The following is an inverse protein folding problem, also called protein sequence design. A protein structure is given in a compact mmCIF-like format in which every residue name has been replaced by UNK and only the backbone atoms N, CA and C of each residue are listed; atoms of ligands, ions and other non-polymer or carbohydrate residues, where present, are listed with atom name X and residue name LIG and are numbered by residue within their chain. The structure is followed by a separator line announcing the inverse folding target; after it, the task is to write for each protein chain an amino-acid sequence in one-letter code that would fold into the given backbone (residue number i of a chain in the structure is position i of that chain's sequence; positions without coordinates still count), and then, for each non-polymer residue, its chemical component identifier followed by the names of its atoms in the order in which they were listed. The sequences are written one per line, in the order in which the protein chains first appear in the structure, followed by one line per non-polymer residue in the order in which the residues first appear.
data_IF_318063160962
#
_entry.id   IF_318063160962
#
_cell.length_a   1.000
_cell.length_b   1.000
_cell.length_c   1.000
_cell.angle_alpha   90.00
_cell.angle_beta   90.00
_cell.angle_gamma   90.00
#
_symmetry.space_group_name_H-M   'P 1'
#
loop_
_entity.id
_entity.type
_entity.pdbx_description
1 polymer ?
#
# COMPACT_ATOMS: atom_id res chain seq x y z
N UNK A 1 -16.47 6.27 -4.34
CA UNK A 1 -15.59 5.72 -3.13
C UNK A 1 -14.58 5.63 -3.73
N UNK A 2 -13.71 6.22 -2.74
CA UNK A 2 -11.87 6.08 -3.21
C UNK A 2 -11.42 5.10 -2.27
N UNK A 3 -10.65 4.26 -2.80
CA UNK A 3 -9.86 3.67 -2.25
C UNK A 3 -8.42 3.64 -1.68
N UNK A 4 -8.45 4.21 -0.58
CA UNK A 4 -7.28 4.48 0.47
C UNK A 4 -6.32 3.20 0.73
N UNK A 5 -4.68 3.63 -0.01
CA UNK A 5 -4.05 2.52 0.12
C UNK A 5 -2.82 3.38 0.64
N UNK A 6 -2.39 2.46 2.33
CA UNK A 6 -1.24 3.27 3.34
C UNK A 6 -0.06 2.20 2.51
N UNK A 7 1.26 3.13 2.54
CA UNK A 7 2.29 1.76 2.27
C UNK A 7 3.31 2.44 3.53
N UNK A 8 3.94 1.14 4.03
CA UNK A 8 4.67 1.78 5.50
C UNK A 8 5.73 1.13 4.34
N UNK A 9 7.40 1.78 5.31
CA UNK A 9 8.59 2.06 4.50
C UNK A 9 9.19 2.15 6.06
N UNK A 10 10.47 1.12 6.34
CA UNK A 10 11.86 1.39 6.99
C UNK A 10 12.37 2.65 6.67
N UNK A 11 12.95 3.16 7.99
CA UNK A 11 14.22 4.10 7.58
C UNK A 11 15.67 3.14 8.68
N UNK A 12 16.52 2.86 7.83
CA UNK A 12 16.67 2.66 6.15
C UNK A 12 16.01 2.35 5.10
N UNK A 13 15.59 2.85 4.42
CA UNK A 13 14.77 1.97 3.33
C UNK A 13 15.49 0.44 2.91
N UNK A 14 14.68 -0.49 2.70
CA UNK A 14 15.54 -1.91 2.26
C UNK A 14 14.93 -1.91 0.90
N UNK A 15 15.72 -2.95 -0.22
CA UNK A 15 15.15 -3.16 -1.42
C UNK A 15 13.93 -3.04 -1.75
N UNK A 16 13.05 -3.95 -0.78
CA UNK A 16 11.98 -4.20 -1.08
C UNK A 16 10.97 -3.21 -0.40
N UNK A 17 10.98 -2.00 -0.05
CA UNK A 17 10.87 -0.67 0.69
C UNK A 17 11.03 0.42 -0.85
N UNK A 18 11.77 0.08 -1.57
CA UNK A 18 12.12 1.28 -2.50
C UNK A 18 10.93 0.22 -3.70
N UNK A 19 11.08 -0.83 -3.82
CA UNK A 19 9.81 -1.25 -4.86
C UNK A 19 8.82 -1.38 -4.56
N UNK A 20 8.43 -1.35 -3.03
CA UNK A 20 6.76 -0.93 -2.90
C UNK A 20 6.32 0.64 -2.79
N UNK A 21 7.32 1.63 -2.86
CA UNK A 21 7.23 2.96 -2.85
C UNK A 21 7.24 3.40 -4.50
N UNK A 22 8.18 2.78 -5.37
CA UNK A 22 7.58 2.99 -6.63
C UNK A 22 6.34 2.47 -7.32
N UNK A 23 6.17 0.93 -6.85
CA UNK A 23 4.75 0.39 -7.65
C UNK A 23 3.81 1.11 -6.86
N UNK A 24 3.44 1.60 -5.85
CA UNK A 24 2.73 2.69 -4.98
C UNK A 24 2.34 3.83 -6.23
N UNK A 25 3.45 4.80 -6.21
CA UNK A 25 3.56 5.76 -7.48
C UNK A 25 2.95 5.24 -8.61
N UNK A 26 3.21 4.04 -9.31
CA UNK A 26 2.60 3.81 -10.81
C UNK A 26 1.35 3.76 -10.66
N UNK A 27 0.71 2.71 -9.52
CA UNK A 27 -0.65 3.20 -8.87
C UNK A 27 -1.74 3.85 -8.71
N UNK A 28 -0.60 5.14 -7.98
CA UNK A 28 -1.65 6.62 -7.75
C UNK A 28 -1.54 6.96 -9.18
N UNK A 29 -0.58 6.77 -10.27
CA UNK A 29 -0.66 7.66 -11.77
C UNK A 29 -1.99 6.56 -12.16
N UNK A 30 -1.92 5.43 -12.36
CA UNK A 30 -2.79 4.52 -13.09
C UNK A 30 -4.58 5.03 -12.96
N UNK A 31 -4.36 4.92 -11.32
CA UNK A 31 -5.88 4.80 -10.83
C UNK A 31 -6.16 7.11 -10.14
N UNK A 32 -5.72 7.65 -10.97
CA UNK A 32 -5.76 9.15 -10.68
C UNK A 32 -7.03 9.68 -10.26
N UNK A 33 -7.65 9.97 -8.86
CA UNK A 33 -8.50 10.39 -8.73
C UNK A 33 -9.59 9.25 -8.31
N UNK A 34 -9.27 8.02 -8.26
CA UNK A 34 -9.65 6.58 -7.59
C UNK A 34 -9.25 6.13 -6.39
N UNK A 35 -8.12 6.16 -6.65
CA UNK A 35 -6.67 5.95 -5.42
C UNK A 35 -6.17 6.71 -4.88
N UNK A 36 -6.21 6.82 -3.62
CA UNK A 36 -5.77 7.60 -2.52
C UNK A 36 -4.66 6.77 -2.31
N UNK A 37 -3.08 7.25 -2.28
CA UNK A 37 -1.84 6.40 -2.10
C UNK A 37 -1.37 7.56 -0.96
N UNK A 38 -1.31 6.83 0.16
CA UNK A 38 -0.20 7.67 1.60
C UNK A 38 0.88 7.18 1.73
N UNK A 39 2.10 7.46 1.50
CA UNK A 39 3.24 6.94 2.18
C UNK A 39 3.85 7.52 3.33
N UNK A 40 3.79 6.21 4.04
CA UNK A 40 4.53 6.52 5.53
C UNK A 40 5.43 6.08 5.48
N UNK A 41 6.29 6.85 5.64
CA UNK A 41 8.19 6.17 6.30
C UNK A 41 8.90 6.55 7.51
N UNK A 42 9.71 6.16 8.20
CA UNK A 42 10.10 5.80 9.31
C UNK A 42 9.27 6.55 10.93
N UNK A 43 9.79 7.68 11.45
CA UNK A 43 8.89 7.88 12.39
C UNK A 43 7.41 7.98 12.44
N UNK A 44 6.98 8.57 11.40
CA UNK A 44 5.47 9.22 11.20
C UNK A 44 4.71 7.73 10.62
N UNK A 45 5.71 6.70 10.23
CA UNK A 45 5.01 5.28 10.03
C UNK A 45 4.50 4.81 11.71
N UNK A 46 5.41 4.98 12.47
CA UNK A 46 5.27 3.97 13.96
C UNK A 46 4.14 4.52 14.81
N UNK A 47 3.53 5.08 14.29
CA UNK A 47 1.97 5.83 15.52
C UNK A 47 1.27 4.54 14.88
N UNK A 48 1.03 4.82 13.41
CA UNK A 48 0.20 3.55 12.43
C UNK A 48 1.01 2.48 12.50
N UNK A 49 1.67 2.18 12.55
CA UNK A 49 1.81 1.21 12.54
C UNK A 49 1.73 0.07 13.56
N UNK A 50 1.72 0.37 14.85
CA UNK A 50 1.10 -0.07 16.21
C UNK A 50 -0.04 -0.02 16.39
N UNK A 51 -0.79 0.92 15.98
CA UNK A 51 -2.41 0.76 15.74
C UNK A 51 -2.77 -0.14 14.85
N UNK A 52 -2.32 -0.77 13.61
CA UNK A 52 -2.46 -1.70 12.82
C UNK A 52 -1.51 -3.04 13.40
N UNK A 53 -0.91 -3.18 14.53
CA UNK A 53 -0.30 -3.96 14.79
C UNK A 53 0.67 -4.89 13.64
N UNK A 54 1.43 -4.16 12.51
CA UNK A 54 1.97 -4.86 11.42
C UNK A 54 3.04 -4.92 12.56
N UNK A 55 3.69 -6.18 12.04
CA UNK A 55 4.89 -7.34 12.17
C UNK A 55 6.02 -6.83 11.76
N UNK A 56 6.38 -6.02 10.69
CA UNK A 56 7.05 -6.32 9.63
C UNK A 56 7.25 -5.15 8.20
N UNK A 57 7.91 -4.46 8.22
CA UNK A 57 8.25 -3.62 6.69
C UNK A 57 8.68 -4.25 5.77
N UNK A 58 8.68 -4.42 4.41
CA UNK A 58 7.58 -3.27 3.88
C UNK A 58 6.56 -3.73 4.11
N UNK A 59 5.15 -2.74 4.44
CA UNK A 59 3.48 -3.24 4.49
C UNK A 59 2.99 -2.10 3.67
N UNK A 60 1.69 -2.79 3.19
CA UNK A 60 0.48 -2.15 2.38
C UNK A 60 -0.83 -2.32 3.32
N UNK A 61 -1.72 -1.33 3.66
CA UNK A 61 -2.91 -1.45 3.94
C UNK A 61 -3.74 -1.09 3.03
N UNK A 62 -4.58 -2.01 2.63
CA UNK A 62 -5.96 -1.52 1.53
C UNK A 62 -6.94 -1.55 2.66
N UNK A 63 -7.86 0.29 2.51
CA UNK A 63 -9.52 0.34 3.46
C UNK A 63 -9.23 -0.28 4.42
N UNK A 64 -8.02 -0.45 5.51
CA UNK A 64 -7.62 -0.65 6.90
C UNK A 64 -8.36 -2.37 6.87
N UNK A 65 -8.72 -2.85 5.86
CA UNK A 65 -8.58 -4.29 5.87
C UNK A 65 -8.00 -5.04 5.45
N UNK A 66 -7.19 -5.20 4.03
CA UNK A 66 -6.23 -5.64 3.67
C UNK A 66 -5.06 -5.32 4.14
N UNK A 67 -4.57 -6.33 4.78
CA UNK A 67 -2.60 -6.19 4.87
C UNK A 67 -1.76 -7.04 4.81
N UNK A 68 -0.89 -6.46 3.69
CA UNK A 68 0.22 -7.52 2.90
C UNK A 68 1.54 -6.96 3.99
N UNK A 69 2.10 -7.54 4.61
CA UNK A 69 3.41 -7.36 5.67
C UNK A 69 4.69 -7.99 5.14
N UNK A 70 5.29 -8.07 4.58
CA UNK A 70 6.68 -8.71 5.06
C UNK A 70 7.17 -8.88 3.50
N UNK A 71 6.91 -8.34 2.28
CA UNK A 71 7.10 -8.50 0.81
C UNK A 71 6.90 -7.40 0.10
N UNK A 72 7.37 -7.34 -0.59
CA UNK A 72 6.99 -6.68 -1.74
C UNK A 72 6.39 -7.28 -2.81
N UNK A 73 4.62 -6.69 -2.28
CA UNK A 73 3.55 -7.43 -3.50
C UNK A 73 3.75 -7.52 -4.59
N UNK A 74 3.35 -8.46 -5.65
CA UNK A 74 3.33 -8.26 -7.38
C UNK A 74 2.56 -7.51 -8.52
N UNK A 75 2.25 -6.69 -9.03
CA UNK A 75 1.50 -6.11 -9.44
C UNK A 75 0.12 -6.95 -9.97
N UNK A 76 -0.05 -7.88 -9.49
CA UNK A 76 -1.52 -8.84 -9.66
C UNK A 76 -2.02 -8.52 -8.30
N UNK A 77 -1.22 -9.01 -7.32
CA UNK A 77 -1.20 -9.43 -5.68
C UNK A 77 -2.04 -7.88 -5.50
N UNK A 78 -1.72 -6.79 -6.14
CA UNK A 78 -1.92 -5.29 -5.53
C UNK A 78 -3.19 -5.35 -5.97
N UNK A 79 -3.39 -5.56 -7.46
CA UNK A 79 -4.52 -5.08 -8.03
C UNK A 79 -5.96 -6.05 -7.50
N UNK A 80 -5.35 -7.35 -7.52
CA UNK A 80 -6.65 -7.96 -6.38
C UNK A 80 -6.68 -7.87 -4.99
N UNK A 81 -5.74 -6.99 -4.71
CA UNK A 81 -6.03 -6.50 -2.94
C UNK A 81 -6.61 -4.91 -3.16
N UNK A 82 -6.83 -4.37 -4.35
CA UNK A 82 -7.28 -3.17 -4.84
C UNK A 82 -8.82 -3.20 -5.03
N UNK A 83 -9.04 -4.36 -6.04
CA UNK A 83 -10.62 -4.82 -6.59
C UNK A 83 -10.55 -5.58 -5.12
N UNK A 84 -10.59 -6.14 -4.52
CA UNK A 84 -10.85 -6.48 -3.30
C UNK A 84 -11.65 -5.42 -1.91
N UNK A 85 -10.59 -4.41 -2.40
CA UNK A 85 -10.42 -3.08 -1.34
C UNK A 85 -11.61 -2.36 -1.84
N UNK A 86 -12.34 -2.53 -2.63
CA UNK A 86 -13.95 -1.77 -3.72
C UNK A 86 -13.29 -1.24 -5.00
N UNK A 87 -12.25 -0.87 -4.96
CA UNK A 87 -11.55 -0.81 -6.50
C UNK A 87 -12.20 -1.26 -7.81
N UNK A 88 -13.54 -1.32 -7.99
CA UNK A 88 -14.07 -1.54 -9.02
C UNK A 88 -13.93 -1.05 -10.51
N UNK A 89 -13.04 -0.81 -10.98
CA UNK A 89 -12.73 -0.74 -12.42
C UNK A 89 -14.18 -1.69 -13.50
N UNK A 90 -15.14 -1.01 -14.03
CA UNK A 90 -15.86 -2.09 -14.29
C UNK A 90 -14.63 -2.12 -16.10
N UNK A 91 -13.94 -3.26 -16.51
CA UNK A 91 -13.15 -3.13 -17.67
C UNK A 91 -13.60 -4.74 -18.02
N UNK A 92 -14.28 -5.18 -17.73
CA UNK A 92 -15.24 -6.24 -18.51
C UNK A 92 -16.10 -5.91 -19.67
#
# INVERSE_FOLDING_TARGET
MKVRMEVFSGDPPCPGCVAVLALADEFAKKYKGKLEVIKLVGEEAMTKFEEYKLGCVPAVVINEKIRIEGICPSRTTLDNALREGGLWTRLW
#
